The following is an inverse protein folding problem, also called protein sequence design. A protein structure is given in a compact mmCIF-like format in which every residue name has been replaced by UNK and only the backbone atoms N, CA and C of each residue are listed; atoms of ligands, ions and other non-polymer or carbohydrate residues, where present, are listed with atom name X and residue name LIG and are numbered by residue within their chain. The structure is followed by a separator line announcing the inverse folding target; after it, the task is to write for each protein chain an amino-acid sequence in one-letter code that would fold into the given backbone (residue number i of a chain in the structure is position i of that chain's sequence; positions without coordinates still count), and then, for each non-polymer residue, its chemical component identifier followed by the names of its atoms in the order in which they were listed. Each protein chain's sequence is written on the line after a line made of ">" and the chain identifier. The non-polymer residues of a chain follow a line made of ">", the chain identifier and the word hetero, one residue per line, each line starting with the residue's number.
data_IF_146449020821
#
_entry.id   IF_146449020821
#
_cell.length_a   1.000
_cell.length_b   1.000
_cell.length_c   1.000
_cell.angle_alpha   90.00
_cell.angle_beta   90.00
_cell.angle_gamma   90.00
#
_symmetry.space_group_name_H-M   'P 1'
#
loop_
_entity.id
_entity.type
_entity.pdbx_description
1 polymer ?
#
# COMPACT_ATOMS: atom_id res chain seq x y z
N UNK A 1 42.42 -56.74 -14.59
CA UNK A 1 41.65 -55.60 -14.81
C UNK A 1 40.35 -55.55 -14.55
N UNK A 2 39.52 -56.13 -15.57
CA UNK A 2 38.21 -55.37 -15.39
C UNK A 2 36.65 -56.12 -14.72
N UNK A 3 37.71 -56.72 -13.94
CA UNK A 3 36.81 -57.67 -12.83
C UNK A 3 37.64 -56.62 -11.50
N UNK A 4 38.41 -56.24 -11.31
CA UNK A 4 39.08 -55.34 -9.76
C UNK A 4 38.13 -54.01 -10.46
N UNK A 5 37.80 -53.35 -11.51
CA UNK A 5 37.05 -52.08 -12.09
C UNK A 5 35.30 -51.91 -11.45
N UNK A 6 35.64 -53.42 -11.98
CA UNK A 6 33.27 -53.41 -11.58
C UNK A 6 32.93 -53.46 -10.14
N UNK A 7 34.20 -54.40 -9.60
CA UNK A 7 33.80 -54.36 -8.40
C UNK A 7 34.58 -52.81 -7.25
N UNK A 8 35.19 -51.86 -7.61
CA UNK A 8 35.08 -50.60 -7.19
C UNK A 8 33.88 -49.87 -7.13
N UNK A 9 33.61 -49.66 -8.93
CA UNK A 9 32.50 -49.03 -8.87
C UNK A 9 31.02 -49.23 -8.40
N UNK A 10 30.79 -50.66 -8.13
CA UNK A 10 29.97 -51.20 -7.32
C UNK A 10 30.08 -50.39 -5.90
N UNK A 11 31.30 -50.19 -4.71
CA UNK A 11 31.29 -49.99 -3.61
C UNK A 11 30.54 -48.46 -3.64
N UNK A 12 31.35 -47.54 -4.86
CA UNK A 12 31.29 -46.54 -4.79
C UNK A 12 30.10 -45.98 -4.87
N UNK A 13 28.98 -47.01 -5.86
CA UNK A 13 27.49 -46.63 -5.63
C UNK A 13 26.65 -47.23 -4.47
N UNK A 14 27.27 -47.88 -3.68
CA UNK A 14 26.72 -48.15 -2.70
C UNK A 14 26.99 -47.37 -1.38
N UNK A 15 28.03 -46.94 -1.70
CA UNK A 15 28.96 -45.41 -0.59
C UNK A 15 27.48 -44.12 -1.23
N UNK A 16 27.39 -44.28 -2.68
CA UNK A 16 26.70 -42.84 -2.51
C UNK A 16 25.14 -43.12 -2.31
N UNK A 17 24.38 -44.31 -2.47
CA UNK A 17 22.96 -44.43 -2.26
C UNK A 17 23.12 -44.47 -0.54
N UNK A 18 24.01 -45.29 0.24
CA UNK A 18 23.64 -44.94 1.62
C UNK A 18 24.36 -43.51 2.12
N UNK A 19 24.97 -43.00 1.33
CA UNK A 19 25.18 -41.03 2.00
C UNK A 19 23.49 -40.37 1.85
N UNK A 20 23.01 -40.56 0.29
CA UNK A 20 21.65 -40.28 -0.46
C UNK A 20 20.32 -40.92 0.62
N UNK A 21 20.60 -42.15 1.02
CA UNK A 21 19.16 -42.26 2.22
C UNK A 21 19.38 -41.94 3.49
N UNK A 22 20.59 -41.21 3.88
CA UNK A 22 20.94 -40.70 5.11
C UNK A 22 20.69 -38.99 5.06
N UNK A 23 20.61 -38.45 4.01
CA UNK A 23 19.93 -37.10 4.12
C UNK A 23 18.28 -36.71 3.96
N UNK A 24 17.89 -37.76 4.34
CA UNK A 24 16.21 -37.45 4.28
C UNK A 24 15.85 -37.00 5.72
N UNK A 25 15.82 -36.12 5.55
CA UNK A 25 14.73 -35.49 7.05
C UNK A 25 14.16 -36.16 7.67
N UNK A 26 14.45 -36.76 8.65
CA UNK A 26 13.20 -37.37 9.37
C UNK A 26 12.38 -36.34 9.76
N UNK A 27 10.76 -36.88 9.31
CA UNK A 27 10.06 -35.92 9.82
C UNK A 27 9.48 -36.51 11.03
N UNK A 28 9.99 -35.64 11.82
CA UNK A 28 9.66 -36.47 13.53
C UNK A 28 8.04 -35.77 13.50
N UNK A 29 6.61 -36.78 13.93
CA UNK A 29 6.01 -35.99 14.55
C UNK A 29 6.02 -35.40 15.82
N UNK A 30 5.36 -34.87 15.57
CA UNK A 30 4.46 -34.24 16.80
C UNK A 30 4.84 -33.96 18.10
N UNK A 31 5.98 -33.07 18.38
CA UNK A 31 6.52 -32.81 19.60
C UNK A 31 5.77 -30.99 20.07
N UNK A 32 5.26 -31.50 20.63
CA UNK A 32 4.32 -30.11 21.44
C UNK A 32 5.53 -28.96 21.39
N UNK A 33 5.29 -27.49 20.18
CA UNK A 33 5.91 -26.52 20.01
C UNK A 33 5.33 -26.02 21.18
N UNK A 34 5.43 -25.43 22.25
CA UNK A 34 5.81 -24.10 22.80
C UNK A 34 5.85 -23.12 21.96
N UNK A 35 4.39 -23.05 21.08
CA UNK A 35 4.51 -21.34 20.99
C UNK A 35 4.95 -20.32 21.78
N UNK A 36 6.23 -20.15 20.92
CA UNK A 36 7.16 -18.99 21.26
C UNK A 36 6.08 -17.59 20.72
N UNK A 37 5.22 -17.15 21.95
CA UNK A 37 4.27 -16.21 21.27
C UNK A 37 5.12 -15.24 20.96
N UNK A 38 5.45 -15.10 19.68
CA UNK A 38 6.16 -13.75 19.01
C UNK A 38 5.07 -12.63 19.51
N UNK A 39 5.26 -11.69 20.59
CA UNK A 39 3.93 -10.61 20.82
C UNK A 39 3.63 -10.28 19.46
N UNK A 40 2.14 -10.87 19.50
CA UNK A 40 1.31 -9.87 18.33
C UNK A 40 2.30 -8.58 18.60
N UNK A 41 3.04 -8.28 17.35
CA UNK A 41 2.83 -6.38 17.35
C UNK A 41 1.58 -6.11 17.28
N UNK A 42 1.31 -4.70 18.22
CA UNK A 42 0.22 -4.76 18.70
C UNK A 42 -0.98 -4.57 17.09
N UNK A 43 -1.97 -5.51 17.23
CA UNK A 43 -2.84 -5.81 16.42
C UNK A 43 -3.18 -3.84 16.10
N UNK A 44 -2.95 -3.83 14.59
CA UNK A 44 -3.14 -2.58 14.22
C UNK A 44 -4.51 -1.87 14.52
N UNK A 45 -4.30 -0.40 15.07
CA UNK A 45 -5.47 -0.02 16.01
C UNK A 45 -6.76 -0.38 15.06
N UNK A 46 -7.89 -0.52 15.71
CA UNK A 46 -9.12 -0.83 14.97
C UNK A 46 -9.93 -0.03 14.51
N UNK A 47 -10.22 -0.01 13.06
CA UNK A 47 -10.15 1.12 12.34
C UNK A 47 -11.81 1.15 13.12
N UNK A 48 -12.83 0.47 13.43
CA UNK A 48 -14.17 0.84 13.94
C UNK A 48 -13.79 1.74 15.07
N UNK A 49 -13.32 2.37 15.94
CA UNK A 49 -13.45 3.63 16.23
C UNK A 49 -13.45 4.99 15.99
N UNK A 50 -12.85 5.12 14.33
CA UNK A 50 -13.15 6.08 13.62
C UNK A 50 -14.36 5.92 12.51
N UNK A 51 -14.96 4.46 12.42
CA UNK A 51 -16.26 4.23 12.37
C UNK A 51 -17.40 4.76 13.38
N UNK A 52 -17.07 4.11 14.43
CA UNK A 52 -18.31 4.47 15.35
C UNK A 52 -18.27 6.11 15.68
N UNK A 53 -17.07 6.78 15.72
CA UNK A 53 -17.01 8.27 15.44
C UNK A 53 -18.23 8.77 14.22
N UNK A 54 -18.22 8.27 13.13
CA UNK A 54 -19.76 8.56 12.14
C UNK A 54 -20.53 8.13 12.28
N UNK A 55 -21.08 7.04 12.41
CA UNK A 55 -22.17 7.00 13.13
C UNK A 55 -23.23 7.13 14.32
N UNK A 56 -22.30 8.21 15.37
CA UNK A 56 -22.80 9.02 15.99
C UNK A 56 -23.69 10.20 15.54
N UNK A 57 -23.09 10.19 14.19
CA UNK A 57 -23.72 11.81 13.51
C UNK A 57 -25.20 10.78 13.00
N UNK A 58 -24.98 9.62 12.48
CA UNK A 58 -25.70 8.96 11.47
C UNK A 58 -27.15 7.48 12.41
N UNK A 59 -27.78 8.30 13.53
CA UNK A 59 -28.81 7.70 13.68
C UNK A 59 -30.22 8.95 12.88
N UNK A 60 -30.64 8.55 12.08
CA UNK A 60 -32.25 9.06 11.52
C UNK A 60 -33.13 8.29 12.35
N UNK A 61 -33.10 9.14 12.98
CA UNK A 61 -34.63 9.32 13.98
C UNK A 61 -35.45 9.89 13.04
N UNK A 62 -37.09 9.30 12.83
CA UNK A 62 -37.87 9.14 12.13
C UNK A 62 -38.84 10.38 12.36
N UNK A 63 -38.47 11.66 12.79
CA UNK A 63 -38.74 12.48 12.97
C UNK A 63 -38.44 13.74 11.50
N UNK A 64 -39.21 13.66 10.94
CA UNK A 64 -39.39 14.97 9.73
C UNK A 64 -39.34 16.22 10.82
N UNK A 65 -38.35 16.93 10.46
CA UNK A 65 -38.24 18.53 11.53
C UNK A 65 -39.22 18.97 10.70
N UNK A 66 -39.99 19.68 11.34
CA UNK A 66 -41.13 20.63 10.46
C UNK A 66 -40.06 21.54 10.73
N UNK A 67 -39.13 22.30 9.28
CA UNK A 67 -38.54 23.07 9.54
C UNK A 67 -38.74 24.74 9.98
N UNK A 68 -38.85 25.11 11.48
CA UNK A 68 -39.33 26.27 11.29
C UNK A 68 -38.93 27.25 10.48
N UNK A 69 -39.34 27.70 9.65
CA UNK A 69 -39.09 29.26 9.27
C UNK A 69 -37.58 29.21 8.12
N UNK A 70 -37.27 28.45 7.12
CA UNK A 70 -36.46 29.54 6.33
C UNK A 70 -35.19 29.73 7.06
N UNK A 71 -33.94 29.34 7.78
CA UNK A 71 -32.76 29.00 7.83
C UNK A 71 -32.00 28.26 7.09
N UNK A 72 -31.40 28.42 5.51
CA UNK A 72 -31.08 27.63 5.10
C UNK A 72 -29.69 27.15 5.82
N UNK A 73 -30.05 25.37 5.18
CA UNK A 73 -29.34 24.51 5.95
C UNK A 73 -27.66 25.30 4.96
N UNK A 74 -26.80 25.50 6.04
CA UNK A 74 -25.70 26.59 5.48
C UNK A 74 -24.64 24.84 5.05
N UNK A 75 -25.24 24.51 3.76
CA UNK A 75 -23.63 23.36 3.38
C UNK A 75 -22.39 24.81 3.37
N UNK A 76 -21.06 24.13 4.12
CA UNK A 76 -20.83 24.68 3.92
C UNK A 76 -19.65 24.87 2.88
N UNK A 77 -19.81 26.46 2.59
CA UNK A 77 -18.92 26.61 0.72
C UNK A 77 -17.66 26.18 0.84
N UNK A 78 -17.53 24.46 0.55
CA UNK A 78 -16.29 24.00 0.27
C UNK A 78 -15.69 25.03 -0.79
N UNK A 79 -15.65 25.82 -1.40
CA UNK A 79 -14.74 27.05 -2.37
C UNK A 79 -14.13 27.54 -0.84
N UNK A 80 -14.61 28.33 -0.25
CA UNK A 80 -13.79 28.73 1.15
C UNK A 80 -12.94 27.91 1.87
N UNK A 81 -13.20 26.68 2.12
CA UNK A 81 -12.08 25.65 2.49
C UNK A 81 -10.95 25.68 1.87
N UNK A 82 -11.29 25.60 0.51
CA UNK A 82 -9.94 24.84 -0.55
C UNK A 82 -9.52 26.19 -1.44
N UNK A 83 -9.51 27.62 -0.67
CA UNK A 83 -9.35 28.83 -1.03
C UNK A 83 -7.67 29.08 -1.46
N UNK A 84 -7.50 28.82 -2.52
CA UNK A 84 -5.72 28.71 -3.20
C UNK A 84 -4.67 29.30 -1.84
N UNK A 85 -5.28 31.05 -1.70
CA UNK A 85 -4.51 31.59 -0.09
C UNK A 85 -4.58 30.79 1.18
N UNK A 86 -5.78 29.91 1.65
CA UNK A 86 -5.82 29.26 2.78
C UNK A 86 -5.16 28.17 2.41
N UNK A 87 -5.23 27.57 1.35
CA UNK A 87 -4.17 26.22 1.29
C UNK A 87 -3.19 26.88 1.56
N UNK A 88 -2.42 27.89 0.83
CA UNK A 88 -0.90 28.10 0.69
C UNK A 88 0.02 29.19 1.86
N UNK A 89 -1.55 29.25 3.12
CA UNK A 89 -1.32 29.68 4.17
C UNK A 89 -0.77 28.65 5.39
N UNK A 90 -1.59 27.47 4.96
CA UNK A 90 -1.35 26.04 5.70
C UNK A 90 -0.05 25.59 5.93
N UNK A 91 0.30 25.61 4.58
CA UNK A 91 1.23 25.08 3.73
C UNK A 91 2.60 26.11 4.31
N UNK A 92 2.82 27.11 4.32
CA UNK A 92 3.46 27.89 5.40
C UNK A 92 3.69 27.95 6.20
N UNK A 93 2.66 27.62 7.02
CA UNK A 93 2.47 27.33 8.45
C UNK A 93 3.60 26.07 8.96
N UNK A 94 2.84 25.02 7.76
CA UNK A 94 3.61 23.80 8.49
C UNK A 94 5.15 23.73 7.90
N UNK A 95 5.22 24.22 7.16
CA UNK A 95 6.90 24.36 6.57
C UNK A 95 7.62 24.85 7.83
N UNK A 96 7.12 26.31 8.51
CA UNK A 96 7.61 26.44 9.59
C UNK A 96 7.88 25.72 10.49
N UNK A 97 7.13 24.79 10.67
CA UNK A 97 7.44 23.70 12.02
C UNK A 97 8.25 22.35 11.28
N UNK A 98 9.08 22.07 10.30
CA UNK A 98 9.73 21.30 9.74
C UNK A 98 10.55 20.83 10.46
N UNK A 99 11.39 22.15 10.62
CA UNK A 99 12.82 22.32 12.20
C UNK A 99 12.41 21.66 13.07
N UNK A 100 11.38 21.83 13.48
CA UNK A 100 10.98 21.41 15.30
C UNK A 100 11.02 20.17 14.82
N UNK A 101 9.51 19.82 14.06
CA UNK A 101 9.46 18.40 14.03
C UNK A 101 10.55 17.43 13.92
N UNK A 102 11.42 17.70 12.59
CA UNK A 102 12.01 16.85 12.54
C UNK A 102 13.91 16.65 13.55
N UNK A 103 13.28 17.23 14.91
CA UNK A 103 13.98 17.29 15.45
C UNK A 103 13.55 17.23 17.13
N UNK A 104 12.49 16.48 17.19
CA UNK A 104 11.78 16.44 18.19
C UNK A 104 12.13 15.40 19.41
N UNK A 105 12.47 13.90 18.30
CA UNK A 105 12.44 12.83 19.33
C UNK A 105 11.11 12.26 19.24
N UNK A 106 10.28 12.54 18.48
CA UNK A 106 8.66 11.72 18.26
C UNK A 106 8.21 11.17 16.79
N UNK A 107 8.55 9.88 16.81
CA UNK A 107 8.74 9.57 15.91
C UNK A 107 7.27 9.71 14.79
N UNK A 108 5.90 10.03 15.29
CA UNK A 108 5.11 10.77 14.62
C UNK A 108 5.24 12.14 13.96
N UNK A 109 6.24 12.73 14.72
CA UNK A 109 5.96 14.52 14.30
C UNK A 109 7.26 14.06 13.16
N UNK A 110 8.62 13.17 13.56
CA UNK A 110 9.53 12.90 12.40
C UNK A 110 8.66 12.65 11.76
N UNK A 111 7.99 11.45 11.08
CA UNK A 111 7.39 11.44 10.01
C UNK A 111 6.91 12.09 9.34
N UNK A 112 6.03 12.84 10.02
CA UNK A 112 5.16 14.16 9.21
C UNK A 112 6.24 14.93 8.60
N UNK A 113 7.41 15.05 9.44
CA UNK A 113 8.55 16.16 8.84
C UNK A 113 8.78 15.30 7.45
N UNK A 114 9.07 14.33 7.65
CA UNK A 114 10.08 13.01 6.11
C UNK A 114 8.76 13.38 5.28
N UNK A 115 7.80 13.00 5.52
CA UNK A 115 6.34 13.01 4.33
C UNK A 115 6.88 14.70 3.35
N UNK A 116 6.33 15.57 4.59
CA UNK A 116 5.88 16.72 3.56
C UNK A 116 7.82 17.28 3.15
N UNK A 117 8.92 16.95 3.65
CA UNK A 117 10.17 17.56 2.63
C UNK A 117 10.34 16.73 1.67
N UNK A 118 10.09 15.02 1.81
CA UNK A 118 9.75 14.59 0.80
C UNK A 118 8.95 14.81 -0.90
N UNK A 119 8.44 15.81 -0.48
CA UNK A 119 7.15 16.73 -1.33
C UNK A 119 8.25 17.96 -1.92
N UNK A 120 9.30 18.17 -1.00
CA UNK A 120 9.87 19.47 -1.47
C UNK A 120 11.46 18.52 -2.41
N UNK A 121 11.16 17.23 -2.63
CA UNK A 121 12.02 16.80 -3.08
C UNK A 121 13.23 16.15 -2.33
N UNK A 122 13.22 15.73 -0.94
CA UNK A 122 13.92 15.90 -0.66
C UNK A 122 13.78 14.53 0.63
N UNK A 123 14.87 13.33 0.42
CA UNK A 123 14.54 12.13 1.35
C UNK A 123 15.32 11.78 2.51
N UNK A 124 16.16 12.86 2.52
CA UNK A 124 17.11 12.83 3.79
C UNK A 124 16.58 12.65 5.28
N UNK A 125 15.20 13.14 5.38
CA UNK A 125 14.44 12.86 6.58
C UNK A 125 14.15 11.52 6.92
N UNK A 126 13.50 11.04 5.66
CA UNK A 126 13.23 9.42 6.06
C UNK A 126 13.84 8.88 5.85
N UNK A 127 15.31 8.96 5.25
CA UNK A 127 16.69 8.09 5.71
C UNK A 127 17.41 7.98 6.78
N UNK A 128 17.28 9.42 7.63
CA UNK A 128 17.43 9.63 9.00
C UNK A 128 16.33 8.63 9.62
N UNK A 129 15.33 9.08 9.77
CA UNK A 129 14.01 8.40 10.54
C UNK A 129 14.58 6.87 10.24
N UNK A 130 14.55 6.02 8.90
CA UNK A 130 15.08 4.75 8.98
C UNK A 130 16.10 4.53 9.85
N UNK A 131 17.05 5.04 10.03
CA UNK A 131 18.03 4.94 10.77
C UNK A 131 17.55 5.05 12.43
N UNK A 132 17.40 5.16 12.97
CA UNK A 132 17.02 5.77 14.40
C UNK A 132 15.80 4.95 14.34
N UNK A 133 14.65 4.71 13.55
CA UNK A 133 13.62 3.66 13.98
C UNK A 133 13.39 2.87 12.71
N UNK A 134 14.35 1.47 12.32
CA UNK A 134 14.65 0.79 11.05
C UNK A 134 12.78 -0.10 10.89
N UNK A 135 12.25 -0.19 12.18
CA UNK A 135 10.78 -0.78 12.06
C UNK A 135 9.79 0.05 11.57
N UNK A 136 9.98 1.42 11.07
CA UNK A 136 9.10 2.43 10.89
C UNK A 136 8.15 2.09 9.79
N UNK A 137 7.66 0.58 9.36
CA UNK A 137 6.89 0.36 8.18
C UNK A 137 6.35 1.58 6.96
N UNK A 138 5.80 2.53 8.16
CA UNK A 138 5.23 3.85 6.98
C UNK A 138 6.56 4.45 6.27
N UNK A 139 7.10 4.90 7.53
CA UNK A 139 8.99 5.28 6.25
C UNK A 139 9.29 4.78 5.49
N UNK A 140 9.58 3.41 5.28
CA UNK A 140 10.34 2.61 4.86
C UNK A 140 9.00 2.40 3.44
N UNK A 141 7.75 2.66 3.69
CA UNK A 141 6.83 2.40 2.44
C UNK A 141 7.14 3.80 1.26
N UNK A 142 7.22 4.88 2.45
CA UNK A 142 7.35 6.28 1.63
C UNK A 142 9.02 6.49 0.89
N UNK A 143 9.54 5.78 1.65
CA UNK A 143 11.33 6.08 0.69
C UNK A 143 10.73 5.31 -0.40
N UNK A 144 10.15 3.66 -0.59
CA UNK A 144 10.08 3.15 -1.90
C UNK A 144 9.00 4.04 -2.51
N UNK A 145 7.46 4.87 -1.91
CA UNK A 145 7.12 5.69 -3.29
C UNK A 145 8.07 7.13 -3.61
N UNK A 146 8.91 7.31 -3.02
CA UNK A 146 9.74 8.57 -3.23
C UNK A 146 10.75 8.01 -4.14
N UNK A 147 10.97 7.09 -4.25
CA UNK A 147 12.32 6.24 -5.11
C UNK A 147 11.66 5.93 -6.85
N UNK A 148 10.19 5.44 -6.17
CA UNK A 148 9.72 4.91 -7.53
C UNK A 148 9.49 5.96 -8.47
N UNK A 149 9.31 7.02 -7.95
CA UNK A 149 9.37 8.77 -8.51
C UNK A 149 10.82 9.25 -9.20
N UNK A 150 11.40 8.79 -8.20
CA UNK A 150 12.91 9.62 -8.38
C UNK A 150 13.74 9.31 -10.05
N UNK A 151 13.87 10.27 -10.81
CA UNK A 151 15.07 10.17 -11.46
C UNK A 151 16.68 9.59 -11.45
N UNK A 152 16.56 9.24 -10.04
CA UNK A 152 17.89 8.66 -9.50
C UNK A 152 17.77 7.53 -9.34
N UNK A 153 17.97 6.42 -10.52
CA UNK A 153 17.95 5.15 -10.37
C UNK A 153 19.11 4.26 -9.27
N UNK A 154 19.86 5.39 -9.48
CA UNK A 154 21.81 4.77 -8.36
C UNK A 154 21.42 5.32 -6.83
N UNK A 155 22.43 4.96 -6.13
CA UNK A 155 23.02 5.44 -4.96
C UNK A 155 21.27 4.76 -3.77
N UNK A 156 21.38 5.63 -3.18
CA UNK A 156 20.22 5.93 -2.52
C UNK A 156 18.51 4.94 -3.04
N UNK A 157 18.16 5.22 -4.09
CA UNK A 157 16.98 4.14 -4.79
C UNK A 157 17.37 3.44 -5.56
N UNK A 158 18.76 2.69 -5.55
CA UNK A 158 18.90 1.20 -5.80
C UNK A 158 18.21 0.08 -5.31
N UNK A 159 17.05 -0.37 -6.36
CA UNK A 159 15.90 -0.90 -5.77
C UNK A 159 16.77 -2.87 -6.00
N UNK A 160 17.60 -2.99 -5.58
CA UNK A 160 18.87 -3.84 -4.78
C UNK A 160 18.99 -3.96 -3.38
N UNK A 161 19.25 -2.62 -3.16
CA UNK A 161 19.48 -2.40 -1.91
C UNK A 161 17.94 -2.02 -1.20
N UNK A 162 16.94 -1.79 -1.57
CA UNK A 162 15.55 -1.58 -1.11
C UNK A 162 15.09 -2.67 -1.05
N UNK A 163 15.09 -3.43 -1.56
CA UNK A 163 15.13 -4.69 -1.58
C UNK A 163 15.46 -5.77 -0.49
N UNK A 164 16.81 -5.93 -0.51
CA UNK A 164 17.38 -6.07 0.81
C UNK A 164 16.53 -5.90 2.12
N UNK A 165 16.32 -4.39 1.86
CA UNK A 165 15.92 -3.66 3.19
C UNK A 165 14.59 -4.52 3.12
N UNK A 166 13.74 -4.66 2.46
CA UNK A 166 12.50 -4.99 2.41
C UNK A 166 12.02 -6.32 3.10
N UNK A 167 13.16 -6.99 3.25
CA UNK A 167 13.46 -8.92 3.94
C UNK A 167 13.48 -8.59 5.07
N UNK A 168 14.37 -7.28 5.44
CA UNK A 168 14.70 -7.61 7.27
C UNK A 168 13.52 -6.48 7.98
N UNK A 169 13.10 -5.31 7.53
CA UNK A 169 12.12 -4.39 7.69
C UNK A 169 10.81 -4.91 7.73
N UNK A 170 10.20 -5.52 6.87
CA UNK A 170 8.51 -5.60 6.64
C UNK A 170 8.22 -6.70 5.36
N UNK A 171 8.95 -7.70 5.24
CA UNK A 171 8.56 -8.36 4.48
C UNK A 171 7.59 -8.98 4.30
N UNK A 172 6.90 -8.98 5.59
CA UNK A 172 5.47 -9.54 5.48
C UNK A 172 4.48 -8.48 5.00
N UNK A 173 4.84 -7.13 4.42
CA UNK A 173 3.89 -6.52 3.64
C UNK A 173 3.63 -6.58 2.17
N UNK A 174 2.35 -6.95 1.23
CA UNK A 174 2.09 -7.53 0.11
C UNK A 174 2.30 -5.65 -0.70
N UNK A 175 2.18 -4.79 0.08
CA UNK A 175 2.13 -3.54 -0.29
C UNK A 175 3.70 -2.73 -0.74
N UNK A 176 4.83 -3.16 0.47
CA UNK A 176 6.14 -2.83 0.40
C UNK A 176 6.60 -4.14 -1.04
N UNK A 177 6.35 -5.29 -1.41
CA UNK A 177 6.72 -6.31 -2.54
C UNK A 177 5.96 -5.74 -3.89
N UNK A 178 4.59 -4.85 -3.67
CA UNK A 178 3.88 -3.92 -4.79
C UNK A 178 4.61 -3.65 -5.63
N UNK A 179 5.13 -2.53 -4.36
CA UNK A 179 6.06 -1.16 -5.01
C UNK A 179 6.91 -1.68 -5.53
N UNK A 180 8.15 -2.42 -4.82
CA UNK A 180 9.02 -3.01 -5.92
C UNK A 180 8.88 -3.70 -7.03
N UNK A 181 7.97 -4.35 -7.54
CA UNK A 181 7.48 -5.12 -8.82
C UNK A 181 7.98 -4.05 -9.86
N UNK A 182 6.66 -2.62 -9.30
CA UNK A 182 7.14 -1.67 -10.21
C UNK A 182 8.80 -0.87 -10.26
N UNK A 183 9.23 -1.13 -9.43
CA UNK A 183 11.24 -0.47 -9.62
C UNK A 183 11.79 -1.52 -10.66
N UNK A 184 11.77 -2.78 -10.03
CA UNK A 184 12.32 -3.82 -10.66
C UNK A 184 11.92 -3.88 -12.36
N UNK A 185 10.80 -4.10 -12.24
CA UNK A 185 10.23 -3.41 -13.85
C UNK A 185 10.74 -2.37 -14.68
N UNK A 186 10.83 -1.40 -13.88
CA UNK A 186 11.18 -0.14 -14.28
C UNK A 186 12.68 -0.04 -14.79
N UNK A 187 13.77 -0.78 -13.81
CA UNK A 187 14.97 -1.31 -14.31
C UNK A 187 15.06 -2.16 -15.29
N UNK A 188 13.94 -2.64 -16.20
CA UNK A 188 14.52 -3.94 -17.19
C UNK A 188 14.04 -5.08 -16.59
N UNK A 189 14.55 -5.03 -15.36
CA UNK A 189 14.28 -7.26 -14.59
C UNK A 189 13.03 -7.41 -14.26
N UNK A 190 12.57 -7.67 -15.55
CA UNK A 190 10.82 -8.80 -15.52
C UNK A 190 11.33 -9.49 -14.46
N UNK A 191 12.26 -10.66 -14.50
CA UNK A 191 12.36 -11.90 -13.69
C UNK A 191 12.14 -11.56 -12.36
N UNK A 192 12.92 -10.47 -11.65
CA UNK A 192 12.63 -9.97 -10.31
C UNK A 192 11.29 -9.20 -9.97
N UNK A 193 10.92 -8.63 -10.69
CA UNK A 193 9.90 -7.74 -11.44
C UNK A 193 8.64 -8.46 -10.52
N UNK A 194 8.20 -10.06 -11.20
CA UNK A 194 7.69 -10.79 -11.43
C UNK A 194 7.86 -12.01 -10.12
N UNK A 195 9.23 -11.85 -9.54
CA UNK A 195 9.42 -12.43 -7.75
C UNK A 195 8.99 -11.54 -7.11
N UNK A 196 8.85 -10.32 -7.65
CA UNK A 196 9.00 -9.41 -6.08
C UNK A 196 7.24 -9.48 -6.14
N UNK A 197 6.41 -9.65 -7.09
CA UNK A 197 4.70 -9.98 -7.38
C UNK A 197 4.34 -10.96 -6.43
N UNK A 198 5.05 -12.43 -7.05
CA UNK A 198 4.72 -13.53 -6.17
C UNK A 198 4.92 -13.23 -4.98
N UNK A 199 6.04 -12.86 -4.14
CA UNK A 199 6.11 -12.11 -2.75
C UNK A 199 5.33 -11.36 -2.10
N UNK A 200 4.87 -10.31 -2.67
CA UNK A 200 3.47 -9.58 -2.39
C UNK A 200 1.93 -10.58 -2.69
N UNK A 201 1.70 -11.01 -3.21
CA UNK A 201 0.74 -12.15 -3.62
C UNK A 201 1.07 -12.95 -2.03
N UNK A 202 1.87 -13.73 -2.34
CA UNK A 202 2.64 -14.36 -1.01
C UNK A 202 2.62 -13.80 0.51
N UNK A 203 2.56 -12.63 0.51
CA UNK A 203 2.96 -12.21 1.76
C UNK A 203 1.91 -12.29 3.16
N UNK A 204 1.88 -12.34 4.12
CA UNK A 204 0.70 -12.91 4.85
C UNK A 204 0.20 -11.45 5.10
N UNK A 205 0.38 -10.58 5.15
CA UNK A 205 -0.78 -9.15 4.99
C UNK A 205 -0.15 -8.08 4.12
N UNK A 206 -1.57 -7.66 3.25
CA UNK A 206 -2.01 -6.51 2.51
C UNK A 206 -1.89 -5.22 3.04
N UNK A 207 -0.83 -5.02 3.76
CA UNK A 207 -0.55 -3.64 4.87
C UNK A 207 -0.25 -2.44 3.95
N UNK A 208 -1.65 -1.72 4.25
CA UNK A 208 -1.87 -0.30 3.36
C UNK A 208 -1.13 0.70 4.04
N UNK A 209 -0.17 1.20 3.33
CA UNK A 209 0.56 2.51 4.85
C UNK A 209 -0.31 3.70 4.37
N UNK A 210 -1.31 4.10 3.50
CA UNK A 210 -2.09 4.99 2.89
C UNK A 210 -2.92 5.53 4.20
N UNK A 211 -3.62 4.72 5.18
CA UNK A 211 -4.43 5.38 6.17
C UNK A 211 -3.53 5.65 7.69
N UNK A 212 -2.65 4.87 7.67
CA UNK A 212 -1.73 4.90 8.71
C UNK A 212 -0.75 6.47 8.54
N UNK A 213 -0.59 6.72 7.44
CA UNK A 213 -0.06 8.17 6.73
C UNK A 213 -0.71 9.34 7.21
N UNK A 214 -2.24 8.93 6.82
CA UNK A 214 -2.99 9.89 7.11
C UNK A 214 -3.13 10.65 8.78
N UNK A 215 -3.11 9.48 9.48
CA UNK A 215 -3.28 9.01 11.07
C UNK A 215 -2.20 9.65 11.59
N UNK A 216 -1.10 9.42 11.47
CA UNK A 216 0.31 10.39 11.49
C UNK A 216 0.04 11.98 11.40
N UNK A 217 -0.05 11.92 10.03
CA UNK A 217 -0.16 13.70 9.63
C UNK A 217 -0.91 14.04 10.54
N UNK A 218 -2.36 14.13 10.61
CA UNK A 218 -3.77 14.55 11.75
C UNK A 218 -2.93 14.70 12.64
N UNK A 219 -2.35 13.28 13.48
CA UNK A 219 -2.04 13.63 15.09
C UNK A 219 -0.51 14.61 15.01
N UNK A 220 0.28 14.95 13.84
CA UNK A 220 0.98 15.99 14.02
C UNK A 220 0.56 17.41 13.77
N UNK A 221 -0.41 17.12 12.73
CA UNK A 221 -0.77 18.68 12.54
C UNK A 221 -1.67 19.57 13.67
N UNK A 222 -2.44 18.25 14.67
CA UNK A 222 -2.93 19.02 15.83
C UNK A 222 -1.56 19.63 16.66
N UNK A 223 -0.83 19.72 16.40
CA UNK A 223 0.53 20.73 17.15
C UNK A 223 0.11 21.94 16.41
N UNK A 224 -0.08 22.34 15.40
CA UNK A 224 -0.50 23.98 14.95
C UNK A 224 -1.54 24.69 15.82
N UNK A 225 -2.59 23.71 16.39
CA UNK A 225 -3.37 24.54 17.07
C UNK A 225 -4.56 25.22 16.88
N UNK A 226 -4.67 25.55 15.19
CA UNK A 226 -5.15 26.80 14.37
C UNK A 226 -6.11 25.99 13.45
N UNK A 227 -5.78 24.73 13.37
CA UNK A 227 -6.89 23.67 12.29
C UNK A 227 -7.66 22.82 13.32
N UNK A 228 -9.20 23.24 12.80
CA UNK A 228 -9.88 22.22 13.24
C UNK A 228 -9.87 20.77 12.76
N UNK A 229 -10.72 20.11 13.01
CA UNK A 229 -10.41 18.47 12.56
C UNK A 229 -10.66 18.23 11.25
N UNK A 230 -11.85 18.67 10.48
CA UNK A 230 -12.21 18.97 8.87
C UNK A 230 -10.79 19.57 8.64
N UNK A 231 -10.36 20.39 8.55
CA UNK A 231 -9.42 20.97 7.88
C UNK A 231 -7.99 20.20 7.73
N UNK A 232 -7.86 19.60 9.35
CA UNK A 232 -6.50 19.16 9.57
C UNK A 232 -6.45 17.42 8.80
N UNK A 233 -7.76 16.87 8.86
CA UNK A 233 -7.51 15.50 8.18
C UNK A 233 -7.72 15.79 6.35
N UNK A 234 -8.44 16.61 5.96
CA UNK A 234 -8.51 17.02 4.40
C UNK A 234 -7.09 17.88 4.37
N UNK A 235 -6.18 18.31 5.18
CA UNK A 235 -4.89 18.38 4.70
C UNK A 235 -3.81 17.62 5.08
N UNK A 236 -4.27 16.51 5.96
CA UNK A 236 -3.41 15.21 6.32
C UNK A 236 -3.82 14.18 5.08
N UNK A 237 -4.96 13.94 4.30
CA UNK A 237 -4.66 13.14 2.83
C UNK A 237 -4.40 14.09 1.78
N UNK A 238 -4.51 15.16 1.56
CA UNK A 238 -3.54 16.02 0.77
C UNK A 238 -2.12 15.49 1.06
N UNK A 239 -1.87 15.88 2.09
CA UNK A 239 0.03 15.59 2.43
C UNK A 239 0.00 14.56 1.67
N UNK A 240 -1.08 13.19 2.21
CA UNK A 240 -0.31 11.76 1.90
C UNK A 240 -0.68 11.41 0.40
N UNK A 241 -1.12 12.41 -0.61
CA UNK A 241 -1.65 12.08 -1.63
C UNK A 241 -0.74 11.48 -2.64
N UNK A 242 0.74 11.74 -1.89
CA UNK A 242 2.33 11.27 -2.62
C UNK A 242 2.59 9.68 -3.07
N UNK A 243 1.64 8.79 -2.61
CA UNK A 243 1.06 7.31 -3.11
C UNK A 243 1.47 6.79 -3.75
N UNK A 244 2.19 5.89 -4.01
CA UNK A 244 2.76 5.26 -5.02
C UNK A 244 1.72 4.52 -6.26
N UNK A 245 2.15 4.57 -7.77
CA UNK A 245 1.19 4.86 -8.78
C UNK A 245 0.85 3.33 -9.17
N UNK A 246 -0.32 2.98 -8.21
CA UNK A 246 -0.92 1.81 -8.30
C UNK A 246 -1.31 1.29 -9.30
N UNK A 247 -2.19 2.05 -10.39
CA UNK A 247 -2.28 1.70 -11.57
C UNK A 247 -1.17 1.47 -12.31
N UNK A 248 -0.16 1.69 -12.89
CA UNK A 248 0.81 1.46 -13.20
C UNK A 248 1.03 -0.60 -12.98
N UNK A 249 0.64 -1.21 -12.46
CA UNK A 249 1.17 -2.69 -12.08
C UNK A 249 0.00 -3.36 -12.93
N UNK A 250 -1.34 -2.28 -13.19
CA UNK A 250 -2.51 -3.17 -14.56
C UNK A 250 -2.06 -3.40 -15.69
N UNK A 251 -1.22 -1.99 -16.07
CA UNK A 251 -0.20 -1.87 -18.01
C UNK A 251 0.62 -3.02 -17.34
N UNK A 252 1.47 -3.30 -16.38
CA UNK A 252 2.40 -4.22 -16.88
C UNK A 252 1.52 -5.52 -16.25
N UNK A 253 0.61 -5.90 -15.60
CA UNK A 253 -0.12 -7.26 -15.63
C UNK A 253 -0.53 -7.65 -17.17
N UNK A 254 -0.96 -6.57 -17.65
CA UNK A 254 -1.62 -6.69 -19.00
C UNK A 254 -0.59 -7.24 -20.30
N UNK A 255 0.33 -5.92 -20.24
CA UNK A 255 1.39 -6.24 -21.32
C UNK A 255 2.01 -7.72 -20.94
N UNK A 256 2.08 -8.56 -19.77
CA UNK A 256 2.80 -9.19 -19.60
C UNK A 256 2.40 -10.51 -19.81
N UNK A 257 1.09 -10.83 -19.16
CA UNK A 257 -0.55 -11.80 -19.02
C UNK A 257 0.01 -12.58 -20.31
N UNK A 258 -0.18 -12.04 -21.54
CA UNK A 258 -0.60 -12.43 -23.07
C UNK A 258 0.99 -13.35 -23.39
N UNK A 259 1.65 -13.54 -22.45
CA UNK A 259 3.41 -13.92 -23.05
C UNK A 259 3.94 -14.72 -21.95
N UNK A 260 3.39 -15.22 -20.89
CA UNK A 260 4.20 -15.15 -19.62
C UNK A 260 2.96 -15.82 -18.45
N UNK A 261 2.24 -17.25 -18.33
CA UNK A 261 1.53 -17.67 -17.35
C UNK A 261 1.86 -17.37 -16.37
N UNK A 262 3.11 -17.21 -15.85
CA UNK A 262 3.81 -16.79 -14.17
C UNK A 262 2.94 -15.42 -14.04
N UNK A 263 3.14 -14.34 -15.01
CA UNK A 263 2.51 -12.95 -14.76
C UNK A 263 0.88 -13.11 -14.58
N UNK A 264 0.98 -14.09 -15.64
CA UNK A 264 -0.94 -14.12 -15.51
C UNK A 264 -1.17 -14.45 -14.31
N UNK A 265 -0.78 -15.84 -13.73
CA UNK A 265 -1.36 -16.41 -12.43
C UNK A 265 -1.35 -15.26 -10.99
N UNK A 266 0.38 -14.81 -11.09
CA UNK A 266 0.34 -13.86 -9.96
C UNK A 266 -0.45 -12.47 -9.97
N UNK A 267 -0.67 -11.93 -10.88
CA UNK A 267 -1.37 -10.97 -11.30
C UNK A 267 -3.08 -10.90 -11.11
N UNK A 268 -3.56 -12.32 -11.44
CA UNK A 268 -4.75 -12.88 -11.06
C UNK A 268 -4.98 -13.01 -9.61
N UNK A 269 -4.06 -13.73 -8.92
CA UNK A 269 -3.98 -13.91 -7.51
C UNK A 269 -3.43 -12.23 -7.10
N UNK A 270 -2.69 -11.63 -7.51
CA UNK A 270 -3.31 -10.23 -6.56
C UNK A 270 -4.20 -9.30 -6.52
N UNK A 271 -4.61 -9.09 -7.55
CA UNK A 271 -5.91 -8.74 -8.38
C UNK A 271 -7.27 -9.66 -6.87
N UNK A 272 -7.48 -10.61 -6.80
CA UNK A 272 -8.17 -11.39 -5.70
C UNK A 272 -7.68 -10.59 -4.56
N UNK A 273 -6.45 -10.53 -3.98
CA UNK A 273 -5.89 -10.23 -2.88
C UNK A 273 -6.37 -9.06 -2.49
N UNK A 274 -6.29 -7.24 -3.48
CA UNK A 274 -6.64 -6.74 -3.62
C UNK A 274 -8.36 -6.00 -3.17
N UNK A 275 -8.83 -6.90 -3.98
CA UNK A 275 -10.02 -7.15 -3.80
C UNK A 275 -10.68 -7.60 -2.23
N UNK A 276 -9.98 -8.59 -1.83
CA UNK A 276 -10.87 -8.87 -1.05
C UNK A 276 -9.89 -8.88 0.84
N UNK A 277 -8.72 -8.10 0.48
CA UNK A 277 -7.89 -7.43 1.88
C UNK A 277 -7.79 -5.86 1.76
N UNK A 278 -7.99 -5.54 0.72
CA UNK A 278 -7.95 -3.52 0.49
C UNK A 278 -8.82 -2.94 1.40
N UNK A 279 -8.02 -2.08 1.90
CA UNK A 279 -9.21 -1.19 2.64
C UNK A 279 -9.70 -0.28 2.22
N UNK A 280 -9.40 0.37 1.13
CA UNK A 280 -9.49 1.31 0.21
C UNK A 280 -10.50 0.81 -1.05
N UNK A 281 -11.90 1.53 -1.29
CA UNK A 281 -12.38 1.27 -1.97
C UNK A 281 -11.85 1.05 -3.07
N UNK A 282 -10.77 2.42 -3.07
CA UNK A 282 -9.96 2.03 -5.04
C UNK A 282 -8.91 0.79 -5.06
N UNK A 283 -8.66 0.28 -3.67
CA UNK A 283 -7.98 -0.61 -3.79
C UNK A 283 -8.70 -1.92 -4.56
N UNK A 284 -9.56 -2.24 -3.80
CA UNK A 284 -10.49 -3.24 -4.51
C UNK A 284 -11.34 -3.57 -5.71
N UNK A 285 -11.48 -1.71 -6.47
CA UNK A 285 -11.28 -1.61 -7.58
C UNK A 285 -10.83 -1.76 -8.27
N UNK A 286 -9.29 -1.34 -8.11
CA UNK A 286 -7.97 -1.86 -8.95
C UNK A 286 -8.02 -3.51 -8.98
N UNK A 287 -8.25 -4.09 -7.57
CA UNK A 287 -8.14 -5.88 -7.65
C UNK A 287 -9.17 -6.16 -8.78
N UNK A 288 -10.53 -5.72 -8.93
CA UNK A 288 -11.57 -6.01 -9.89
C UNK A 288 -11.11 -5.69 -11.35
N UNK A 289 -10.51 -4.52 -11.37
CA UNK A 289 -9.60 -4.30 -13.02
C UNK A 289 -8.75 -5.26 -13.50
N UNK A 290 -7.91 -5.94 -12.07
CA UNK A 290 -7.03 -6.48 -12.83
C UNK A 290 -7.41 -7.58 -13.10
N UNK A 291 -8.33 -8.02 -12.31
CA UNK A 291 -9.33 -9.38 -12.42
C UNK A 291 -10.14 -9.79 -13.70
N UNK A 292 -10.82 -8.47 -14.07
CA UNK A 292 -11.66 -8.20 -15.33
C UNK A 292 -10.20 -8.53 -16.60
N UNK A 293 -9.24 -7.97 -16.66
CA UNK A 293 -8.05 -7.76 -17.69
C UNK A 293 -7.94 -9.54 -18.17
N UNK A 294 -7.04 -10.28 -16.58
CA UNK A 294 -6.67 -10.93 -16.70
C UNK A 294 -7.42 -12.20 -17.05
N UNK A 295 -8.90 -12.19 -17.09
CA UNK A 295 -9.94 -12.83 -17.26
C UNK A 295 -10.23 -13.13 -18.68
N UNK A 296 -9.96 -11.43 -19.56
CA UNK A 296 -10.07 -11.71 -20.76
C UNK A 296 -9.04 -12.50 -21.39
N UNK A 297 -7.26 -11.98 -21.21
CA UNK A 297 -6.52 -12.35 -21.56
C UNK A 297 -6.85 -14.29 -21.58
N UNK A 298 -7.38 -14.55 -20.53
CA UNK A 298 -7.32 -16.50 -20.71
C UNK A 298 -8.79 -16.66 -21.64
N UNK A 299 -9.56 -15.81 -21.91
CA UNK A 299 -10.75 -16.07 -22.48
C UNK A 299 -11.85 -17.04 -21.62
N UNK A 300 -11.58 -16.44 -20.55
CA UNK A 300 -12.62 -16.77 -19.53
C UNK A 300 -13.61 -15.72 -19.30
N UNK A 301 -14.49 -16.01 -20.12
CA UNK A 301 -16.17 -15.21 -20.53
C UNK A 301 -16.48 -15.33 -18.98
N UNK A 302 -16.91 -16.25 -18.41
CA UNK A 302 -17.58 -16.20 -17.37
C UNK A 302 -17.16 -15.34 -15.98
N UNK A 303 -15.80 -15.39 -15.73
CA UNK A 303 -14.82 -14.25 -14.95
C UNK A 303 -14.80 -13.03 -14.69
N UNK A 304 -14.49 -12.81 -16.44
CA UNK A 304 -14.48 -11.44 -16.77
C UNK A 304 -16.01 -10.84 -16.38
N UNK A 305 -17.32 -11.28 -17.29
CA UNK A 305 -18.79 -10.48 -16.74
C UNK A 305 -18.67 -10.62 -14.82
N UNK A 306 -18.17 -11.91 -13.96
CA UNK A 306 -18.49 -11.74 -12.50
C UNK A 306 -17.36 -10.30 -11.72
N UNK A 307 -16.36 -9.95 -12.55
CA UNK A 307 -15.52 -9.07 -12.55
C UNK A 307 -16.34 -7.53 -12.72
N UNK A 308 -16.87 -7.57 -13.73
CA UNK A 308 -17.81 -6.43 -14.14
C UNK A 308 -19.14 -6.07 -13.37
N UNK A 309 -19.75 -7.21 -12.90
CA UNK A 309 -21.05 -7.02 -12.49
C UNK A 309 -20.49 -6.67 -10.61
N UNK A 310 -19.34 -7.28 -10.07
CA UNK A 310 -19.12 -6.40 -8.88
C UNK A 310 -18.39 -4.80 -9.11
N UNK A 311 -17.46 -4.63 -10.62
CA UNK A 311 -17.24 -3.05 -10.46
C UNK A 311 -18.43 -2.53 -10.67
N UNK A 312 -19.58 -2.99 -11.28
CA UNK A 312 -20.55 -2.07 -11.33
C UNK A 312 -21.46 -1.97 -9.46
N UNK A 313 -21.43 -3.16 -8.78
CA UNK A 313 -21.76 -3.11 -7.44
C UNK A 313 -20.77 -2.41 -6.69
N UNK A 314 -19.52 -2.11 -6.98
CA UNK A 314 -18.63 -1.00 -6.22
C UNK A 314 -19.13 0.35 -6.71
N UNK A 315 -19.88 0.41 -8.24
CA UNK A 315 -20.55 1.72 -8.81
C UNK A 315 -22.16 1.84 -7.94
N UNK A 316 -22.81 1.32 -6.75
CA UNK A 316 -23.57 1.51 -6.06
C UNK A 316 -23.57 3.03 -5.62
N UNK A 317 -24.48 3.07 -4.34
CA UNK A 317 -24.51 4.75 -3.93
C UNK A 317 -23.63 5.51 -3.83
N UNK A 318 -22.41 4.90 -3.43
CA UNK A 318 -21.23 5.62 -4.12
C UNK A 318 -21.41 6.86 -5.11
N UNK A 319 -22.36 6.58 -6.09
CA UNK A 319 -23.30 7.91 -6.56
C UNK A 319 -23.88 8.30 -6.24
N UNK A 320 -23.78 8.58 -4.76
CA UNK A 320 -23.95 9.57 -3.58
C UNK A 320 -22.78 9.95 -3.25
N UNK A 321 -21.82 9.71 -3.17
CA UNK A 321 -21.47 10.81 -3.42
C UNK A 321 -20.40 11.46 -4.37
N UNK A 322 -20.78 10.82 -5.73
CA UNK A 322 -20.80 11.45 -7.16
C UNK A 322 -21.97 13.08 -7.04
N UNK A 323 -23.39 12.63 -6.65
CA UNK A 323 -24.51 13.66 -6.53
C UNK A 323 -24.29 14.51 -5.32
N UNK A 324 -23.36 14.03 -4.22
CA UNK A 324 -23.24 15.29 -2.85
C UNK A 324 -21.88 15.72 -2.85
N UNK A 325 -20.99 15.38 -3.70
CA UNK A 325 -19.32 16.24 -3.77
C UNK A 325 -19.11 16.05 -4.72
N UNK A 326 -19.31 17.56 -5.19
CA UNK A 326 -19.21 18.30 -6.18
C UNK A 326 -17.84 18.49 -6.97
N UNK A 327 -16.77 18.54 -5.91
CA UNK A 327 -15.48 18.32 -5.35
C UNK A 327 -14.61 17.10 -6.33
N UNK A 328 -15.39 15.87 -6.38
CA UNK A 328 -14.32 14.98 -7.12
C UNK A 328 -15.10 15.01 -8.65
N UNK A 329 -16.11 15.41 -8.92
CA UNK A 329 -16.74 15.71 -10.25
C UNK A 329 -15.94 16.87 -11.05
N UNK A 330 -15.91 18.18 -10.23
CA UNK A 330 -15.38 19.40 -10.39
C UNK A 330 -13.61 19.15 -10.50
N UNK A 331 -13.36 18.48 -9.87
CA UNK A 331 -11.65 18.43 -10.15
C UNK A 331 -11.03 17.03 -10.97
N UNK A 332 -11.86 16.19 -11.54
CA UNK A 332 -11.79 14.84 -12.25
C UNK A 332 -9.96 15.00 -13.12
N UNK A 333 -9.81 16.02 -13.64
CA UNK A 333 -8.48 16.75 -13.86
C UNK A 333 -6.96 16.41 -12.70
N UNK A 334 -7.70 17.18 -11.64
CA UNK A 334 -6.82 17.20 -10.75
C UNK A 334 -6.71 15.63 -10.16
N UNK A 335 -7.49 15.25 -10.02
CA UNK A 335 -7.72 13.41 -9.27
C UNK A 335 -7.13 12.25 -10.59
N UNK A 336 -6.86 12.43 -11.45
CA UNK A 336 -5.94 12.14 -12.84
C UNK A 336 -4.86 12.82 -12.87
N UNK A 337 -4.37 14.32 -12.88
CA UNK A 337 -3.03 14.10 -12.76
C UNK A 337 -2.51 13.83 -11.06
N UNK A 338 -3.82 13.73 -10.19
CA UNK A 338 -2.98 12.91 -9.16
C UNK A 338 -2.48 11.16 -9.37
N UNK A 339 -3.07 11.12 -9.82
CA UNK A 339 -3.22 9.39 -10.20
C UNK A 339 -2.32 8.89 -11.62
N UNK A 340 -2.00 10.28 -12.18
CA UNK A 340 -1.22 9.99 -13.41
C UNK A 340 0.39 10.67 -12.97
#
# INVERSE_FOLDING_TARGET
>A
MRKTLAVVVAVILLLVVGLLLKSTPQLTESGQRDQAVVPAVDAAPDFGELAQSAEVVAQPGDREPESPDGEESGCVDVGEFWSEDKIQQNLDSIEALLPTWSTSGDPDLEFAAAVISHRQGGSHNTERLLQDHPHAGPAFWQLLTHCDRSRDPGGRCAVERLTAQAEDLDGGSGEIWRVLTNQWYDKGNEEQALLALERAVAAPLLRQYWPETIRILDNALRSLGTLDATDRIALAMALAANGPRNLMLEDRCASHAEKDARWLDACVAYGRRLESEGLALLDQRIGLVIQRDMAAIMGDQPGYQAAIERLDATDGPAALIGDTDPYLAANEDLFIAYVE
#
